data_IF_069379746243
#
_entry.id   IF_069379746243
#
_cell.length_a   1.000
_cell.length_b   1.000
_cell.length_c   1.000
_cell.angle_alpha   90.00
_cell.angle_beta   90.00
_cell.angle_gamma   90.00
#
_symmetry.space_group_name_H-M   'P 1'
#
loop_
_entity.id
_entity.type
_entity.pdbx_description
1 polymer ?
#
# COMPACT_ATOMS: atom_id res chain seq x y z
N UNK A 1 16.09 -19.87 -7.02
CA UNK A 1 15.67 -18.83 -6.25
C UNK A 1 14.22 -18.65 -5.60
N UNK A 2 14.12 -18.92 -3.79
CA UNK A 2 12.69 -18.12 -3.45
C UNK A 2 12.22 -16.73 -4.13
N UNK A 3 10.83 -16.61 -4.63
CA UNK A 3 10.66 -15.15 -4.62
C UNK A 3 9.76 -14.36 -3.60
N UNK A 4 10.48 -13.04 -3.50
CA UNK A 4 9.79 -11.84 -2.42
C UNK A 4 8.23 -12.52 -2.05
N UNK A 5 7.75 -12.60 -3.43
CA UNK A 5 6.21 -12.78 -2.74
C UNK A 5 5.85 -13.78 -1.91
N UNK A 6 6.72 -14.59 -2.23
CA UNK A 6 6.26 -15.84 -1.27
C UNK A 6 6.65 -15.98 0.34
N UNK A 7 7.85 -15.12 0.82
CA UNK A 7 8.57 -14.75 1.44
C UNK A 7 7.52 -13.80 2.41
N UNK A 8 7.51 -12.92 1.74
CA UNK A 8 6.62 -12.02 2.36
C UNK A 8 5.33 -12.19 2.47
N UNK A 9 4.72 -13.16 1.79
CA UNK A 9 3.14 -14.13 2.15
C UNK A 9 3.47 -15.02 3.36
N UNK A 10 4.48 -15.30 3.50
CA UNK A 10 4.85 -16.42 4.48
C UNK A 10 5.00 -15.59 5.54
N UNK A 11 5.02 -14.34 5.43
CA UNK A 11 5.16 -13.60 7.57
C UNK A 11 3.53 -13.08 7.62
N UNK A 12 2.96 -13.49 6.52
CA UNK A 12 1.45 -13.28 6.86
C UNK A 12 1.07 -11.40 6.63
N UNK A 13 1.92 -11.11 5.98
CA UNK A 13 1.50 -9.55 5.23
C UNK A 13 0.80 -9.61 4.10
N UNK A 14 -0.41 -9.23 3.83
CA UNK A 14 -1.09 -8.99 2.77
C UNK A 14 -0.44 -8.60 1.94
N UNK A 15 -1.30 -8.83 0.01
CA UNK A 15 -1.05 -8.11 -0.89
C UNK A 15 1.01 -8.26 -1.40
N UNK A 16 1.52 -9.31 -1.05
CA UNK A 16 2.49 -9.68 -1.21
C UNK A 16 2.81 -9.03 -2.47
N UNK A 17 1.93 -9.62 -3.87
CA UNK A 17 2.51 -9.96 -4.84
C UNK A 17 2.56 -7.96 -5.33
N UNK A 18 1.33 -6.92 -4.85
CA UNK A 18 1.30 -5.75 -4.94
C UNK A 18 2.04 -5.02 -4.23
N UNK A 19 2.95 -5.26 -3.25
CA UNK A 19 4.42 -5.09 -2.52
C UNK A 19 5.28 -4.75 -3.52
N UNK A 20 5.77 -6.28 -3.58
CA UNK A 20 6.71 -6.62 -4.85
C UNK A 20 6.69 -5.70 -6.90
N UNK A 21 5.47 -5.77 -6.89
CA UNK A 21 5.58 -4.71 -8.18
C UNK A 21 5.45 -3.17 -7.62
N UNK A 22 4.63 -2.98 -6.50
CA UNK A 22 5.10 -1.49 -6.44
C UNK A 22 6.42 -0.66 -6.32
N UNK A 23 7.47 -1.66 -5.22
CA UNK A 23 8.55 -1.35 -4.78
C UNK A 23 9.39 -1.43 -6.06
N UNK A 24 9.51 -2.51 -7.43
CA UNK A 24 9.92 -2.39 -8.49
C UNK A 24 9.53 -1.21 -9.29
N UNK A 25 8.20 -0.41 -9.19
CA UNK A 25 7.64 0.71 -10.21
C UNK A 25 8.04 2.10 -9.75
N UNK A 26 8.17 2.18 -8.27
CA UNK A 26 9.31 3.65 -7.56
C UNK A 26 10.55 3.14 -7.39
N UNK A 27 11.15 2.34 -7.68
CA UNK A 27 12.44 1.66 -7.92
C UNK A 27 13.49 1.89 -6.36
N UNK A 28 12.33 1.54 -5.53
CA UNK A 28 12.73 0.89 -4.20
C UNK A 28 13.58 -0.53 -3.87
N UNK A 29 13.94 -1.09 -2.92
CA UNK A 29 14.36 -1.87 -2.35
C UNK A 29 13.02 -2.72 -2.13
N UNK A 30 13.03 -3.94 -2.04
CA UNK A 30 11.40 -4.93 -1.63
C UNK A 30 11.90 -5.32 -0.23
N UNK A 31 12.82 -4.64 -0.02
CA UNK A 31 12.94 -4.95 1.83
C UNK A 31 12.57 -3.68 2.52
N UNK A 32 12.56 -2.44 1.80
CA UNK A 32 12.06 -1.68 2.16
C UNK A 32 10.61 -1.12 2.13
N UNK A 33 9.87 -1.55 0.68
CA UNK A 33 8.55 -1.72 0.57
C UNK A 33 7.54 -2.99 1.50
N UNK A 34 8.52 -4.11 1.76
CA UNK A 34 7.70 -4.39 2.97
C UNK A 34 7.87 -4.66 4.62
N UNK A 35 8.99 -3.64 4.74
CA UNK A 35 9.15 -2.69 5.99
C UNK A 35 7.93 -2.20 5.92
N UNK A 36 7.82 -1.18 4.96
CA UNK A 36 6.66 0.16 5.19
C UNK A 36 5.15 -0.55 5.28
N UNK A 37 5.10 -1.40 4.35
CA UNK A 37 3.54 -2.14 4.37
C UNK A 37 2.97 -2.66 5.67
N UNK A 38 3.98 -3.28 6.17
CA UNK A 38 3.96 -4.19 7.34
C UNK A 38 3.36 -3.62 8.52
N UNK A 39 4.50 -1.97 8.71
CA UNK A 39 4.28 -1.08 10.01
C UNK A 39 3.30 -0.66 9.43
N UNK A 40 2.60 -0.42 8.65
CA UNK A 40 1.56 0.72 8.48
C UNK A 40 0.07 -0.13 8.63
N UNK A 41 0.24 -1.34 8.32
CA UNK A 41 -1.09 -1.97 8.11
C UNK A 41 -1.00 -3.48 7.83
N UNK A 42 0.43 -4.18 7.99
CA UNK A 42 0.59 -5.36 7.53
C UNK A 42 -0.40 -6.17 6.53
N UNK A 43 -0.06 -4.86 5.53
CA UNK A 43 -0.80 -5.04 4.06
C UNK A 43 -2.42 -4.87 3.56
N UNK A 44 -2.67 -4.63 5.16
CA UNK A 44 -4.31 -4.72 4.97
C UNK A 44 -5.31 -3.72 3.97
N UNK A 45 -6.24 -3.71 3.64
CA UNK A 45 -7.05 -2.72 2.81
C UNK A 45 -8.16 -1.89 3.29
N UNK A 46 -7.52 -1.05 4.98
CA UNK A 46 -8.13 -0.88 5.84
C UNK A 46 -8.29 0.35 5.96
N UNK A 47 -9.26 1.44 6.69
CA UNK A 47 -9.26 2.79 7.18
C UNK A 47 -8.42 2.45 7.82
N UNK A 48 -7.39 3.61 9.16
CA UNK A 48 -7.13 4.12 10.26
C UNK A 48 -8.02 3.87 11.46
N UNK A 49 -7.33 3.71 12.54
CA UNK A 49 -8.08 4.32 13.74
C UNK A 49 -7.44 5.49 14.36
N UNK A 50 -7.30 6.75 13.28
CA UNK A 50 -7.12 7.88 13.86
C UNK A 50 -8.78 8.74 14.52
N UNK A 51 -8.34 9.18 15.50
CA UNK A 51 -9.85 9.40 16.69
C UNK A 51 -10.14 10.60 15.97
N UNK A 52 -11.83 10.32 15.48
CA UNK A 52 -12.75 11.49 14.80
C UNK A 52 -12.45 11.28 13.57
N UNK A 53 -11.70 10.28 12.82
CA UNK A 53 -11.63 10.01 11.57
C UNK A 53 -12.96 9.69 10.88
N UNK A 54 -13.50 9.97 9.85
CA UNK A 54 -14.81 10.03 8.88
C UNK A 54 -15.15 8.37 9.03
N UNK A 55 -14.34 7.54 9.04
CA UNK A 55 -14.23 5.79 9.42
C UNK A 55 -13.66 5.66 10.24
N UNK A 56 -12.93 6.38 11.15
CA UNK A 56 -12.61 5.43 12.78
C UNK A 56 -13.70 4.78 13.19
N UNK A 57 -12.98 3.81 13.64
CA UNK A 57 -13.59 2.72 14.52
C UNK A 57 -13.20 2.94 16.18
N UNK A 58 -13.24 4.26 16.44
CA UNK A 58 -13.07 4.50 17.77
C UNK A 58 -13.95 4.61 18.66
N UNK A 59 -14.73 3.17 18.84
CA UNK A 59 -15.97 3.46 19.45
C UNK A 59 -17.31 2.29 18.78
N UNK A 60 -16.93 0.99 19.26
CA UNK A 60 -18.38 -0.10 18.75
C UNK A 60 -18.72 -0.31 17.13
N UNK A 61 -17.63 -1.02 16.94
CA UNK A 61 -17.63 -2.12 15.32
C UNK A 61 -16.63 -3.24 15.01
N UNK A 62 -16.70 -4.47 14.63
CA UNK A 62 -15.80 -5.19 14.88
C UNK A 62 -15.11 -5.17 13.45
N UNK A 63 -13.95 -5.37 12.74
CA UNK A 63 -13.04 -5.24 11.59
C UNK A 63 -13.57 -5.31 9.93
N UNK A 64 -15.17 -5.36 9.79
CA UNK A 64 -15.44 -5.25 8.85
C UNK A 64 -15.84 -4.21 8.06
N UNK A 65 -16.19 -3.29 8.91
CA UNK A 65 -16.82 -1.82 8.87
C UNK A 65 -15.20 -1.03 8.48
N UNK A 66 -14.39 -1.51 8.37
CA UNK A 66 -12.95 -0.78 8.31
C UNK A 66 -12.02 -0.91 7.19
N UNK A 67 -13.25 -1.87 6.22
CA UNK A 67 -12.26 -2.12 5.01
C UNK A 67 -12.64 -0.82 3.97
N UNK A 68 -11.56 -0.94 2.99
CA UNK A 68 -11.68 0.43 2.45
C UNK A 68 -12.20 -0.37 0.91
N UNK A 69 -13.07 0.85 0.31
CA UNK A 69 -14.28 -0.18 -0.95
C UNK A 69 -14.54 1.38 -1.78
N UNK A 70 -14.34 0.71 -2.90
CA UNK A 70 -14.66 2.27 -3.72
C UNK A 70 -15.67 2.79 -3.94
N UNK A 71 -16.51 2.82 -2.85
CA UNK A 71 -17.94 3.08 -2.68
C UNK A 71 -18.04 3.88 -1.36
N UNK A 72 -17.23 3.24 -0.30
CA UNK A 72 -16.36 3.95 0.93
C UNK A 72 -15.62 5.26 0.94
N UNK A 73 -14.79 5.02 -0.32
CA UNK A 73 -13.60 5.83 -0.41
C UNK A 73 -14.11 7.24 -0.98
N UNK A 74 -15.06 6.92 -2.34
CA UNK A 74 -15.46 8.24 -2.57
C UNK A 74 -16.71 8.92 -1.78
N UNK A 75 -17.09 8.32 -0.60
CA UNK A 75 -18.28 8.92 0.54
C UNK A 75 -17.11 9.70 1.40
N UNK A 76 -15.64 9.04 1.64
CA UNK A 76 -14.78 9.37 2.46
C UNK A 76 -13.87 10.76 1.77
N UNK A 77 -13.40 10.53 0.68
CA UNK A 77 -12.74 11.64 -0.19
C UNK A 77 -13.70 12.89 -0.05
N UNK A 78 -15.23 12.62 -0.09
CA UNK A 78 -16.13 13.56 -0.41
C UNK A 78 -15.89 14.11 1.28
N UNK A 79 -16.49 13.81 2.17
CA UNK A 79 -16.75 13.98 3.72
C UNK A 79 -14.89 14.85 4.03
N UNK A 80 -13.88 14.37 3.93
CA UNK A 80 -12.87 14.74 3.75
C UNK A 80 -13.00 16.37 3.07
N UNK A 81 -13.33 16.51 1.91
CA UNK A 81 -13.48 17.69 1.39
C UNK A 81 -14.33 18.81 2.07
N UNK A 82 -15.21 17.89 2.82
CA UNK A 82 -16.31 19.08 3.58
C UNK A 82 -15.73 19.43 4.49
N UNK A 83 -14.54 18.68 5.26
CA UNK A 83 -13.96 19.37 6.61
C UNK A 83 -13.96 18.44 7.61
N UNK A 84 -14.07 17.01 7.46
CA UNK A 84 -14.11 15.97 8.32
C UNK A 84 -12.50 15.42 8.00
N UNK A 85 -12.46 15.12 9.45
CA UNK A 85 -10.96 14.80 9.73
C UNK A 85 -10.99 13.32 9.12
N UNK A 86 -9.55 13.92 8.39
CA UNK A 86 -9.07 11.96 7.61
C UNK A 86 -8.67 11.12 8.06
N UNK A 87 -8.87 9.86 7.99
CA UNK A 87 -8.23 8.77 8.63
C UNK A 87 -7.15 8.01 7.36
N UNK A 88 -6.02 7.25 7.91
CA UNK A 88 -5.22 6.48 7.01
C UNK A 88 -6.02 5.66 6.11
N UNK A 89 -5.67 5.21 4.60
CA UNK A 89 -6.27 4.90 4.25
C UNK A 89 -5.62 3.53 3.22
N UNK A 90 -5.62 2.28 3.28
CA UNK A 90 -5.29 1.48 2.67
C UNK A 90 -4.37 1.04 3.47
N UNK A 91 -3.40 -0.11 2.44
CA UNK A 91 -2.24 -0.60 3.15
C UNK A 91 -0.75 0.12 3.30
N UNK A 92 -1.07 1.32 2.54
CA UNK A 92 0.30 2.34 2.78
C UNK A 92 -0.20 3.30 3.96
N UNK A 93 -1.47 3.92 4.35
CA UNK A 93 -2.35 4.17 5.11
C UNK A 93 -1.98 5.40 5.35
N UNK A 94 -2.38 6.30 3.86
CA UNK A 94 -2.07 7.70 3.15
C UNK A 94 -3.05 8.42 3.73
N UNK A 95 -2.98 9.60 4.88
CA UNK A 95 -3.59 10.23 5.66
C UNK A 95 -4.15 11.69 5.32
N UNK A 96 -2.91 12.34 4.41
CA UNK A 96 -2.56 14.02 4.54
C UNK A 96 -4.25 14.37 3.06
N UNK A 97 -5.03 14.82 3.45
CA UNK A 97 -5.99 15.31 2.39
C UNK A 97 -5.85 15.50 1.17
N UNK A 98 -4.39 16.47 0.89
CA UNK A 98 -3.70 16.56 -0.30
C UNK A 98 -3.24 15.71 -1.31
N UNK A 99 -3.42 14.41 -0.46
CA UNK A 99 -3.22 13.27 -1.71
C UNK A 99 -4.31 12.55 -2.56
N UNK A 100 -5.23 12.66 -1.81
CA UNK A 100 -6.28 12.11 -2.42
C UNK A 100 -6.38 13.03 -4.17
N UNK A 101 -6.93 14.02 -4.19
CA UNK A 101 -6.88 14.84 -5.76
C UNK A 101 -5.60 14.36 -6.01
N UNK A 102 -4.43 14.67 -5.40
CA UNK A 102 -3.16 14.17 -6.61
C UNK A 102 -2.96 12.86 -7.20
N UNK A 103 -3.46 12.16 -6.22
CA UNK A 103 -3.54 11.08 -6.62
C UNK A 103 -4.61 10.40 -7.80
N UNK A 104 -5.41 10.92 -7.50
CA UNK A 104 -6.44 11.36 -8.84
C UNK A 104 -6.08 11.71 -10.07
N UNK A 105 -5.11 12.60 -10.00
CA UNK A 105 -4.88 13.51 -10.97
C UNK A 105 -4.07 12.40 -11.66
N UNK A 106 -3.41 12.00 -10.97
CA UNK A 106 -1.91 10.81 -11.65
C UNK A 106 -2.33 9.57 -12.02
N UNK A 107 -4.39 9.10 -12.08
CA UNK A 107 -5.07 7.80 -11.98
C UNK A 107 -4.83 6.92 -11.53
N UNK A 108 -4.49 6.93 -10.04
CA UNK A 108 -4.37 6.19 -9.09
C UNK A 108 -5.80 6.06 -8.30
N UNK A 109 -6.04 4.86 -7.98
CA UNK A 109 -7.52 4.53 -7.61
C UNK A 109 -7.04 3.88 -5.86
N UNK A 110 -6.87 4.43 -5.10
CA UNK A 110 -6.04 4.17 -3.65
C UNK A 110 -7.35 3.76 -2.76
N UNK A 111 -8.69 3.25 -3.59
CA UNK A 111 -9.43 2.02 -2.75
C UNK A 111 -8.49 0.91 -3.20
N UNK A 112 -8.54 0.56 -4.31
CA UNK A 112 -7.39 -0.65 -4.31
C UNK A 112 -5.85 -1.02 -4.05
N UNK A 113 -5.25 -1.67 -3.22
CA UNK A 113 -4.48 -2.42 -2.66
C UNK A 113 -3.50 -2.22 -3.54
N UNK A 114 -3.09 -2.52 -4.76
CA UNK A 114 -1.81 -1.74 -5.91
C UNK A 114 -1.73 -0.44 -6.24
N UNK A 115 -2.52 0.17 -6.46
CA UNK A 115 -2.56 1.61 -6.53
C UNK A 115 -2.55 2.43 -5.60
N UNK A 116 -3.10 2.23 -4.04
CA UNK A 116 -2.58 2.44 -2.90
C UNK A 116 -1.17 2.18 -2.30
N UNK A 117 -0.40 1.31 -2.42
CA UNK A 117 0.99 0.55 -2.08
C UNK A 117 1.98 1.61 -3.19
N UNK A 118 1.73 1.87 -4.69
CA UNK A 118 2.48 2.28 -5.54
C UNK A 118 2.42 3.96 -4.99
N UNK A 119 1.40 4.63 -4.75
CA UNK A 119 1.61 5.38 -4.24
C UNK A 119 2.03 5.77 -3.08
N UNK A 120 2.23 5.53 -1.67
CA UNK A 120 2.70 5.37 -0.61
C UNK A 120 4.04 5.18 -0.68
N UNK A 121 4.30 4.26 -1.46
CA UNK A 121 5.74 4.19 -1.44
C UNK A 121 6.26 4.96 -2.51
N UNK A 122 5.70 5.84 -3.29
CA UNK A 122 5.92 7.07 -4.27
C UNK A 122 6.37 7.66 -3.33
N UNK A 123 5.53 8.47 -2.34
CA UNK A 123 5.73 9.17 -1.16
C UNK A 123 7.28 9.00 -0.64
N UNK A 124 6.70 7.80 -0.23
CA UNK A 124 8.62 7.63 0.68
C UNK A 124 9.57 7.61 0.08
N UNK A 125 9.33 6.94 -1.39
CA UNK A 125 10.79 6.86 -2.38
C UNK A 125 11.16 8.48 -2.27
N UNK A 126 10.67 8.98 -2.83
CA UNK A 126 11.19 10.41 -2.61
C UNK A 126 11.10 11.42 -1.55
N UNK A 127 11.31 11.08 -0.24
CA UNK A 127 11.82 11.71 1.06
C UNK A 127 12.95 10.77 0.82
N UNK A 128 13.13 9.25 1.07
CA UNK A 128 14.71 8.78 0.56
C UNK A 128 15.44 9.53 -0.03
N UNK A 129 15.14 9.99 -1.65
CA UNK A 129 16.11 10.18 -2.47
C UNK A 129 16.26 11.53 -1.95
N UNK A 130 15.88 12.57 -1.10
CA UNK A 130 15.66 13.97 -0.65
C UNK A 130 16.57 13.80 0.65
N UNK A 131 16.39 12.79 1.63
CA UNK A 131 17.51 12.45 2.75
C UNK A 131 18.54 11.84 2.88
N UNK A 132 18.73 10.51 1.72
CA UNK A 132 19.36 9.44 1.79
C UNK A 132 19.86 8.60 2.78
N UNK A 133 18.50 9.11 3.99
CA UNK A 133 18.43 7.95 5.14
C UNK A 133 16.96 7.71 5.36
N UNK A 134 16.70 6.13 5.78
CA UNK A 134 15.88 5.48 5.89
C UNK A 134 14.93 6.45 7.03
N UNK A 135 15.58 6.44 8.46
CA UNK A 135 15.15 7.72 9.38
C UNK A 135 14.50 8.32 9.15
N UNK A 136 14.84 9.84 8.15
CA UNK A 136 14.63 10.47 8.14
C UNK A 136 13.19 11.18 6.96
N UNK A 137 13.27 9.93 6.12
CA UNK A 137 12.35 9.51 5.21
C UNK A 137 11.22 8.71 5.88
N UNK A 138 11.16 8.03 6.59
CA UNK A 138 10.30 7.39 7.99
C UNK A 138 10.12 8.68 8.74
N UNK A 139 10.59 9.34 9.15
CA UNK A 139 9.89 10.83 10.02
C UNK A 139 9.49 11.76 9.42
N UNK A 140 9.48 11.87 7.93
CA UNK A 140 9.12 12.74 6.84
C UNK A 140 7.63 11.85 6.94
N UNK A 141 7.60 10.44 6.38
CA UNK A 141 6.36 9.99 6.08
C UNK A 141 6.06 10.02 7.44
N UNK A 142 5.88 9.31 8.06
CA UNK A 142 4.65 9.25 9.38
C UNK A 142 4.89 10.71 10.32
N UNK A 143 5.54 10.88 10.10
CA UNK A 143 5.62 12.51 11.06
C UNK A 143 6.63 12.59 12.23
N UNK A 144 7.24 11.03 12.90
CA UNK A 144 8.04 10.83 13.79
C UNK A 144 8.93 10.39 13.94
N UNK A 145 9.86 11.01 14.68
CA UNK A 145 11.22 10.22 14.38
C UNK A 145 11.23 9.13 14.90
N UNK A 146 10.50 8.60 15.81
CA UNK A 146 10.91 7.26 16.52
C UNK A 146 10.31 5.91 15.55
N UNK A 147 9.30 6.18 14.46
CA UNK A 147 8.83 5.85 13.42
C UNK A 147 9.94 5.42 12.85
N UNK A 148 10.66 6.41 12.25
CA UNK A 148 12.01 6.33 11.25
C UNK A 148 13.43 5.24 11.75
N UNK A 149 12.94 5.39 13.56
CA UNK A 149 14.20 4.71 14.10
C UNK A 149 14.11 3.08 13.85
N UNK A 150 12.60 2.95 14.38
CA UNK A 150 12.17 1.10 13.81
C UNK A 150 11.91 0.84 12.64
N UNK A 151 11.64 1.98 11.98
CA UNK A 151 11.51 1.43 10.12
C UNK A 151 13.12 0.83 9.86
N UNK A 152 13.97 1.83 9.89
CA UNK A 152 14.83 1.49 9.70
C UNK A 152 15.35 -0.47 10.22
N UNK A 153 15.01 -0.40 11.50
CA UNK A 153 15.48 -1.89 12.32
C UNK A 153 14.74 -2.96 11.45
N UNK A 154 13.69 -2.75 11.00
CA UNK A 154 12.32 -3.49 9.86
C UNK A 154 12.94 -3.59 8.68
N UNK A 155 13.63 -2.97 8.31
CA UNK A 155 13.83 -2.60 6.59
C UNK A 155 15.56 -3.88 7.39
N UNK A 156 16.24 -3.71 8.20
CA UNK A 156 17.24 -4.88 8.73
C UNK A 156 17.36 -6.03 8.74
N UNK A 157 15.65 -6.60 9.42
CA UNK A 157 14.84 -7.78 9.09
C UNK A 157 15.01 -8.25 8.03
N UNK A 158 13.91 -7.80 7.21
CA UNK A 158 14.10 -7.95 6.04
C UNK A 158 14.51 -7.96 5.05
N UNK A 159 15.42 -7.42 4.87
CA UNK A 159 16.87 -7.92 4.23
C UNK A 159 17.68 -8.98 4.80
N UNK A 160 17.58 -9.38 5.90
CA UNK A 160 17.35 -10.90 6.20
C UNK A 160 17.27 -11.58 5.26
N UNK A 161 15.57 -11.93 5.95
CA UNK A 161 14.77 -12.67 4.98
C UNK A 161 14.53 -12.52 3.52
N UNK A 162 14.81 -11.84 2.85
CA UNK A 162 14.47 -11.47 1.08
C UNK A 162 15.97 -12.22 0.75
N UNK A 163 17.22 -12.41 1.60
CA UNK A 163 18.40 -12.61 1.06
C UNK A 163 18.70 -13.34 -0.26
N UNK A 164 18.76 -13.10 -1.30
CA UNK A 164 18.89 -14.06 -2.59
C UNK A 164 17.99 -14.37 -3.00
N UNK A 165 16.33 -13.67 -2.49
CA UNK A 165 15.51 -13.74 -3.20
C UNK A 165 15.43 -13.03 -4.76
N UNK A 166 14.33 -13.47 -5.50
CA UNK A 166 14.41 -12.84 -6.94
C UNK A 166 12.97 -11.86 -6.57
N UNK A 167 13.16 -11.02 -7.54
CA UNK A 167 11.70 -9.72 -7.24
C UNK A 167 10.83 -10.32 -8.29
N UNK A 168 10.55 -11.30 -9.25
CA UNK A 168 9.98 -12.00 -10.05
C UNK A 168 7.68 -12.26 -9.10
N UNK A 169 7.00 -11.77 -9.40
CA UNK A 169 6.05 -11.88 -9.00
C UNK A 169 4.90 -12.84 -9.78
N UNK A 170 6.07 -13.82 -10.16
CA UNK A 170 5.11 -15.25 -11.49
C UNK A 170 4.30 -14.17 -12.21
N UNK A 171 4.17 -14.64 -13.61
CA UNK A 171 3.60 -13.86 -14.74
C UNK A 171 1.79 -14.49 -13.82
N UNK A 172 1.21 -13.48 -13.59
CA UNK A 172 -0.36 -13.72 -13.64
C UNK A 172 -0.77 -14.30 -15.00
N UNK A 173 -1.93 -15.50 -14.67
CA UNK A 173 -2.19 -15.70 -15.29
C UNK A 173 -2.85 -15.37 -16.82
N UNK A 174 -2.86 -13.70 -16.56
CA UNK A 174 -3.06 -12.70 -17.73
C UNK A 174 -1.98 -12.42 -18.48
N UNK A 175 -0.95 -13.17 -17.96
CA UNK A 175 -0.11 -12.53 -18.67
C UNK A 175 1.20 -13.28 -19.87
N UNK A 176 0.74 -14.66 -19.05
CA UNK A 176 1.32 -16.16 -19.93
C UNK A 176 -0.12 -16.50 -21.35
N UNK A 177 -1.53 -15.32 -21.21
CA UNK A 177 -1.79 -15.59 -21.96
C UNK A 177 -2.05 -14.56 -23.24
N UNK A 178 -2.24 -15.04 -24.60
CA UNK A 178 -1.90 -13.97 -25.43
C UNK A 178 -3.12 -12.68 -25.59
N UNK A 179 -2.70 -11.63 -25.74
CA UNK A 179 -3.44 -11.12 -25.87
C UNK A 179 -4.99 -11.04 -26.43
N UNK A 180 -5.37 -11.78 -27.18
CA UNK A 180 -6.91 -12.56 -27.69
C UNK A 180 -7.55 -13.17 -26.31
N UNK A 181 -6.86 -13.78 -25.25
CA UNK A 181 -6.94 -14.63 -24.72
C UNK A 181 -6.97 -13.54 -23.41
N UNK A 182 -6.38 -12.24 -23.01
CA UNK A 182 -6.87 -11.48 -21.96
C UNK A 182 -7.79 -10.75 -22.14
N UNK A 183 -8.15 -10.29 -23.48
CA UNK A 183 -9.69 -9.47 -24.27
C UNK A 183 -10.82 -10.90 -23.88
N UNK A 184 -10.51 -12.01 -24.07
CA UNK A 184 -11.77 -12.48 -23.97
C UNK A 184 -12.04 -12.83 -22.38
N UNK A 185 -11.06 -13.09 -21.10
CA UNK A 185 -10.96 -13.28 -19.99
C UNK A 185 -11.53 -11.75 -19.60
N UNK A 186 -11.38 -10.97 -19.88
CA UNK A 186 -11.87 -9.43 -19.96
C UNK A 186 -13.28 -9.46 -19.52
N UNK A 187 -13.71 -10.12 -20.94
CA UNK A 187 -15.08 -9.72 -21.02
C UNK A 187 -15.70 -11.02 -20.02
N UNK A 188 -15.23 -11.88 -20.48
CA UNK A 188 -16.09 -13.13 -19.40
C UNK A 188 -16.22 -12.84 -17.93
N UNK A 189 -15.56 -12.23 -17.24
CA UNK A 189 -15.34 -10.81 -16.08
C UNK A 189 -16.40 -10.21 -16.02
N UNK A 190 -16.59 -9.24 -16.71
CA UNK A 190 -17.73 -7.94 -17.43
C UNK A 190 -18.90 -8.37 -17.12
N UNK A 191 -19.13 -10.01 -18.30
CA UNK A 191 -20.53 -10.24 -18.53
C UNK A 191 -20.74 -10.77 -17.22
N UNK A 192 -20.66 -10.81 -16.11
CA UNK A 192 -21.03 -11.75 -15.30
C UNK A 192 -21.16 -10.64 -13.79
N UNK A 193 -21.08 -8.59 -14.00
CA UNK A 193 -21.25 -8.36 -13.44
C UNK A 193 -22.72 -7.93 -13.93
#
# INVERSE_FOLDING_TARGET
MARAVDIIAAQGVQNADAIVRAAVAVGLEVAIAAAIIEKESNGANIYGHDVGGVFSTTGRGKPADNLVTESNFRDFTRRVANGETSNGVGPAQITWPGYFPDAASKGFRLWLPEDNIRFGLGIFASHLRGSGSIVDAGAAYNGARQYGIDLAGMVGEWRGRLAGASNDVGGGFLEALSPLQQALMYRALVARA
#
